data_IF_297572746268
#
_entry.id   IF_297572746268
#
_cell.length_a   1.000
_cell.length_b   1.000
_cell.length_c   1.000
_cell.angle_alpha   90.00
_cell.angle_beta   90.00
_cell.angle_gamma   90.00
#
_symmetry.space_group_name_H-M   'P 1'
#
loop_
_entity.id
_entity.type
_entity.pdbx_description
1 polymer ?
#
# COMPACT_ATOMS: atom_id res chain seq x y z
N UNK A 1 -153.40 -78.74 127.49
CA UNK A 1 -152.40 -78.62 126.86
C UNK A 1 -151.75 -76.97 126.78
N UNK A 2 -153.28 -76.01 127.29
CA UNK A 2 -152.84 -74.75 126.85
C UNK A 2 -151.96 -73.91 127.93
N UNK A 3 -152.40 -74.85 128.91
CA UNK A 3 -151.41 -74.20 130.01
C UNK A 3 -150.07 -74.54 130.46
N UNK A 4 -149.44 -75.37 129.61
CA UNK A 4 -148.04 -75.18 129.53
C UNK A 4 -147.73 -74.42 128.83
N UNK A 5 -148.35 -73.90 127.89
CA UNK A 5 -147.60 -73.39 126.97
C UNK A 5 -147.44 -71.36 127.68
N UNK A 6 -148.29 -70.85 128.40
CA UNK A 6 -148.60 -69.94 129.01
C UNK A 6 -147.65 -69.54 130.17
N UNK A 7 -147.08 -70.92 130.78
CA UNK A 7 -145.87 -70.72 131.24
C UNK A 7 -144.61 -70.69 130.88
N UNK A 8 -144.43 -71.13 129.75
CA UNK A 8 -143.68 -71.21 129.16
C UNK A 8 -143.05 -70.12 128.19
N UNK A 9 -144.48 -69.34 127.71
CA UNK A 9 -144.52 -68.01 127.03
C UNK A 9 -144.06 -66.98 128.40
N UNK A 10 -144.94 -66.89 129.64
CA UNK A 10 -144.33 -66.11 130.43
C UNK A 10 -142.74 -66.29 131.14
N UNK A 11 -142.33 -67.37 131.05
CA UNK A 11 -141.17 -67.61 131.73
C UNK A 11 -140.01 -67.33 130.65
N UNK A 12 -140.21 -67.32 128.89
CA UNK A 12 -139.46 -66.96 128.17
C UNK A 12 -139.32 -65.29 128.51
N UNK A 13 -140.92 -64.50 128.16
CA UNK A 13 -140.85 -63.07 128.25
C UNK A 13 -140.29 -62.51 129.50
N UNK A 14 -140.40 -63.33 131.06
CA UNK A 14 -139.34 -62.72 131.99
C UNK A 14 -137.96 -62.83 131.56
N UNK A 15 -137.43 -63.80 131.13
CA UNK A 15 -135.96 -63.93 130.43
C UNK A 15 -135.48 -63.45 129.91
N UNK A 16 -136.43 -62.91 128.67
CA UNK A 16 -135.87 -61.73 127.86
C UNK A 16 -136.21 -60.64 128.22
N UNK A 17 -137.01 -60.19 129.52
CA UNK A 17 -137.07 -58.72 130.33
C UNK A 17 -135.63 -58.47 130.82
N UNK A 18 -135.17 -59.62 131.50
CA UNK A 18 -133.94 -59.79 132.49
C UNK A 18 -132.89 -58.85 131.53
N UNK A 19 -132.71 -59.78 130.10
CA UNK A 19 -131.59 -59.97 129.71
C UNK A 19 -131.48 -58.49 128.94
N UNK A 20 -132.72 -58.08 128.28
CA UNK A 20 -133.06 -56.66 127.95
C UNK A 20 -132.09 -55.47 129.16
N UNK A 21 -132.42 -56.14 130.11
CA UNK A 21 -131.83 -55.04 130.88
C UNK A 21 -130.42 -55.04 131.59
N UNK A 22 -130.14 -56.40 131.47
CA UNK A 22 -128.70 -56.51 131.75
C UNK A 22 -127.72 -56.22 130.47
N UNK A 23 -128.13 -56.00 129.21
CA UNK A 23 -127.33 -56.52 127.80
C UNK A 23 -126.91 -55.05 127.81
N UNK A 24 -127.23 -53.82 128.27
CA UNK A 24 -126.72 -52.33 127.92
C UNK A 24 -125.68 -52.42 129.24
N UNK A 25 -125.58 -52.62 130.41
CA UNK A 25 -124.50 -52.76 131.66
C UNK A 25 -123.22 -53.51 130.60
N UNK A 26 -123.27 -54.74 130.68
CA UNK A 26 -121.87 -55.77 129.95
C UNK A 26 -121.52 -55.11 129.17
N UNK A 27 -122.31 -54.26 127.85
CA UNK A 27 -121.56 -53.67 126.59
C UNK A 27 -121.28 -52.98 127.10
N UNK A 28 -121.84 -51.78 128.11
CA UNK A 28 -120.78 -50.10 128.32
C UNK A 28 -119.40 -50.92 128.92
N UNK A 29 -119.47 -52.27 130.00
CA UNK A 29 -118.10 -52.53 130.17
C UNK A 29 -117.27 -53.03 129.74
N UNK A 30 -117.83 -53.98 128.49
CA UNK A 30 -116.92 -54.23 127.52
C UNK A 30 -116.12 -53.36 126.34
N UNK A 31 -117.35 -52.38 126.11
CA UNK A 31 -116.41 -51.20 125.60
C UNK A 31 -115.18 -50.82 125.66
N UNK A 32 -115.25 -50.19 127.47
CA UNK A 32 -114.65 -49.56 128.31
C UNK A 32 -113.43 -50.35 128.52
N UNK A 33 -113.49 -51.98 128.46
CA UNK A 33 -112.22 -52.07 128.68
C UNK A 33 -111.56 -52.65 127.21
N UNK A 34 -112.02 -52.38 126.36
CA UNK A 34 -110.96 -52.71 125.00
C UNK A 34 -110.98 -51.01 124.68
N UNK A 35 -110.94 -50.24 124.76
CA UNK A 35 -111.04 -48.53 124.91
C UNK A 35 -109.48 -48.60 125.19
N UNK A 36 -109.93 -49.49 126.86
CA UNK A 36 -108.33 -49.18 127.41
C UNK A 36 -107.37 -50.23 127.05
N UNK A 37 -107.46 -51.25 126.37
CA UNK A 37 -106.49 -51.82 126.34
C UNK A 37 -105.94 -51.42 124.53
N UNK A 38 -106.50 -50.69 123.53
CA UNK A 38 -106.24 -50.36 122.57
C UNK A 38 -105.48 -48.78 122.64
N UNK A 39 -106.12 -47.89 123.90
CA UNK A 39 -104.94 -47.08 124.37
C UNK A 39 -103.97 -47.25 124.89
N UNK A 40 -103.46 -48.81 125.44
CA UNK A 40 -102.44 -48.89 126.39
C UNK A 40 -101.80 -50.00 125.56
N UNK A 41 -102.15 -50.57 124.15
CA UNK A 41 -101.27 -50.86 123.31
C UNK A 41 -100.85 -50.31 121.51
N UNK A 42 -101.59 -49.23 121.61
CA UNK A 42 -101.28 -48.02 120.27
C UNK A 42 -100.47 -47.18 121.17
N UNK A 43 -98.98 -47.28 120.75
CA UNK A 43 -97.77 -46.35 121.43
C UNK A 43 -97.47 -44.64 120.36
N UNK A 44 -98.50 -44.01 120.51
CA UNK A 44 -98.37 -42.64 119.72
C UNK A 44 -99.60 -41.96 119.92
N UNK A 45 -99.22 -40.85 121.16
CA UNK A 45 -99.88 -39.97 121.51
C UNK A 45 -100.26 -39.05 120.40
N UNK A 46 -101.51 -38.51 120.10
CA UNK A 46 -101.64 -36.97 119.38
C UNK A 46 -100.84 -35.84 119.10
N UNK A 47 -99.70 -35.87 120.25
CA UNK A 47 -98.69 -35.08 119.86
C UNK A 47 -97.89 -35.40 119.30
N UNK A 48 -97.50 -37.10 119.29
CA UNK A 48 -96.09 -37.66 118.67
C UNK A 48 -96.64 -37.44 117.19
N UNK A 49 -98.00 -37.93 116.89
CA UNK A 49 -98.45 -37.76 115.31
C UNK A 49 -98.47 -36.18 114.87
N UNK A 50 -98.58 -35.03 115.45
CA UNK A 50 -98.72 -34.18 115.04
C UNK A 50 -97.04 -33.95 114.97
N UNK A 51 -96.10 -33.95 115.62
CA UNK A 51 -94.67 -33.65 115.57
C UNK A 51 -94.19 -34.75 114.43
N UNK A 52 -94.55 -35.86 114.13
CA UNK A 52 -93.80 -36.89 112.86
C UNK A 52 -94.73 -35.89 111.44
N UNK A 53 -96.20 -35.39 111.64
CA UNK A 53 -96.71 -34.92 110.47
C UNK A 53 -95.99 -33.33 110.17
N UNK A 54 -95.41 -32.73 111.24
CA UNK A 54 -94.91 -31.46 111.17
C UNK A 54 -93.09 -31.92 110.46
N UNK A 55 -92.83 -33.00 110.90
CA UNK A 55 -91.27 -33.53 110.83
C UNK A 55 -91.37 -33.91 109.05
N UNK A 56 -92.36 -34.45 108.76
CA UNK A 56 -92.71 -35.12 107.30
C UNK A 56 -92.64 -33.36 106.37
N UNK A 57 -93.81 -32.34 107.02
CA UNK A 57 -93.74 -31.27 106.25
C UNK A 57 -91.75 -30.83 106.51
N UNK A 58 -91.39 -30.24 107.10
CA UNK A 58 -90.15 -30.08 107.12
C UNK A 58 -89.49 -30.81 106.32
N UNK A 59 -89.12 -31.59 106.66
CA UNK A 59 -88.40 -32.95 105.50
C UNK A 59 -88.55 -32.71 103.71
N UNK A 60 -89.97 -32.31 103.61
CA UNK A 60 -90.29 -32.37 102.22
C UNK A 60 -90.53 -30.33 102.01
N UNK A 61 -90.13 -29.79 103.08
CA UNK A 61 -90.04 -28.20 102.23
C UNK A 61 -88.44 -27.96 102.28
N UNK A 62 -87.39 -28.69 103.05
CA UNK A 62 -85.88 -28.73 102.93
C UNK A 62 -85.77 -29.03 101.82
N UNK A 63 -86.19 -30.72 101.01
CA UNK A 63 -86.35 -31.53 100.01
C UNK A 63 -86.54 -30.46 98.52
N UNK A 64 -87.36 -29.70 98.93
CA UNK A 64 -88.12 -28.97 97.59
C UNK A 64 -87.20 -27.55 97.81
N UNK A 65 -87.06 -27.04 98.96
CA UNK A 65 -85.49 -26.30 98.58
C UNK A 65 -84.70 -26.99 98.10
N UNK A 66 -83.73 -27.67 98.41
CA UNK A 66 -82.66 -28.37 98.17
C UNK A 66 -82.83 -28.49 96.72
N UNK A 67 -83.65 -29.34 96.25
CA UNK A 67 -84.23 -29.36 94.71
C UNK A 67 -83.94 -28.18 94.03
N UNK A 68 -84.97 -26.78 94.73
CA UNK A 68 -84.91 -25.53 94.03
C UNK A 68 -83.60 -24.95 93.67
N UNK A 69 -82.54 -25.23 95.44
CA UNK A 69 -81.44 -24.39 94.77
C UNK A 69 -80.48 -25.60 93.80
N UNK A 70 -81.00 -26.49 93.98
CA UNK A 70 -79.91 -27.81 92.86
C UNK A 70 -80.74 -27.10 91.41
N UNK A 71 -81.49 -27.01 91.56
CA UNK A 71 -82.16 -26.49 90.06
C UNK A 71 -81.94 -25.11 89.35
N UNK A 72 -81.73 -24.11 90.22
CA UNK A 72 -81.33 -22.58 90.12
C UNK A 72 -79.84 -22.97 89.74
N UNK A 73 -78.67 -23.44 90.55
CA UNK A 73 -77.44 -24.07 90.16
C UNK A 73 -76.93 -24.54 88.95
N UNK A 74 -78.04 -25.46 88.54
CA UNK A 74 -77.63 -26.13 87.16
C UNK A 74 -77.99 -25.01 86.08
N UNK A 75 -79.41 -23.87 86.35
CA UNK A 75 -79.85 -23.08 85.39
C UNK A 75 -78.55 -22.02 84.92
N UNK A 76 -77.98 -21.96 86.33
CA UNK A 76 -76.73 -20.95 86.24
C UNK A 76 -75.89 -21.05 85.13
N UNK A 77 -75.21 -22.51 85.91
CA UNK A 77 -74.43 -23.35 84.88
C UNK A 77 -74.58 -23.57 83.42
N UNK A 78 -76.06 -23.68 83.05
CA UNK A 78 -76.07 -24.20 81.99
C UNK A 78 -76.34 -22.83 80.96
N UNK A 79 -77.09 -21.68 81.88
CA UNK A 79 -76.07 -19.93 80.80
C UNK A 79 -75.19 -19.92 80.98
N UNK A 80 -74.53 -20.22 81.89
CA UNK A 80 -73.28 -19.59 81.70
C UNK A 80 -72.29 -20.86 80.62
N UNK A 81 -72.14 -21.86 80.16
CA UNK A 81 -72.21 -22.88 79.29
C UNK A 81 -72.65 -21.98 78.12
N UNK A 82 -74.08 -22.23 77.91
CA UNK A 82 -74.58 -21.71 76.66
C UNK A 82 -73.72 -20.20 76.64
N UNK A 83 -73.46 -19.23 77.25
CA UNK A 83 -72.61 -17.99 76.94
C UNK A 83 -71.27 -18.40 76.27
N UNK A 84 -70.40 -19.31 76.83
CA UNK A 84 -69.39 -19.92 76.76
C UNK A 84 -69.06 -20.33 75.44
N UNK A 85 -70.16 -21.61 74.86
CA UNK A 85 -70.50 -21.78 73.29
C UNK A 85 -70.59 -20.80 72.43
N UNK A 86 -71.55 -19.34 72.79
CA UNK A 86 -71.64 -18.60 72.01
C UNK A 86 -70.57 -17.56 71.58
N UNK A 87 -69.70 -17.69 72.53
CA UNK A 87 -68.30 -16.52 72.63
C UNK A 87 -67.33 -17.63 71.76
N UNK A 88 -67.15 -19.09 72.26
CA UNK A 88 -66.07 -19.84 71.30
C UNK A 88 -66.68 -20.11 69.71
N UNK A 89 -67.99 -19.95 69.54
CA UNK A 89 -68.40 -19.89 67.82
C UNK A 89 -68.15 -18.49 67.18
N UNK A 90 -68.15 -17.43 68.07
CA UNK A 90 -67.93 -16.42 67.89
C UNK A 90 -66.15 -16.28 67.41
N UNK A 91 -65.60 -16.58 68.28
CA UNK A 91 -64.26 -16.66 67.89
C UNK A 91 -63.87 -17.95 66.76
N UNK A 92 -64.15 -18.87 66.66
CA UNK A 92 -64.21 -19.88 65.47
C UNK A 92 -64.74 -19.28 64.02
N UNK A 93 -65.80 -17.93 64.12
CA UNK A 93 -65.93 -17.95 63.16
C UNK A 93 -65.56 -16.71 62.30
N UNK A 94 -64.83 -15.90 63.12
CA UNK A 94 -63.85 -14.89 63.23
C UNK A 94 -62.77 -15.48 62.67
N UNK A 95 -61.93 -16.85 63.05
CA UNK A 95 -60.48 -17.01 62.64
C UNK A 95 -60.94 -18.17 61.74
N UNK A 96 -62.22 -18.81 61.04
CA UNK A 96 -62.54 -19.15 59.65
C UNK A 96 -62.11 -18.06 59.12
N UNK A 97 -62.88 -16.92 58.77
CA UNK A 97 -63.17 -15.51 58.11
C UNK A 97 -61.67 -15.09 57.63
N UNK A 98 -60.42 -15.22 58.66
CA UNK A 98 -59.13 -14.49 58.68
C UNK A 98 -59.00 -16.05 57.78
N UNK A 99 -58.48 -17.44 58.14
CA UNK A 99 -58.35 -17.98 57.17
C UNK A 99 -58.93 -17.98 55.44
N UNK A 100 -60.12 -17.99 55.31
CA UNK A 100 -60.46 -17.62 53.89
C UNK A 100 -59.93 -15.99 53.23
N UNK A 101 -59.55 -14.88 54.44
CA UNK A 101 -58.79 -13.94 53.80
C UNK A 101 -57.45 -14.54 53.45
N UNK A 102 -56.90 -15.36 54.41
CA UNK A 102 -55.61 -15.42 54.30
C UNK A 102 -55.47 -16.62 52.99
N UNK A 103 -56.18 -17.45 52.80
CA UNK A 103 -56.14 -18.63 51.22
C UNK A 103 -56.33 -17.38 50.11
N UNK A 104 -57.40 -16.35 50.23
CA UNK A 104 -57.28 -15.41 48.94
C UNK A 104 -56.27 -14.62 48.53
N UNK A 105 -55.31 -13.90 49.64
CA UNK A 105 -54.48 -13.70 49.81
C UNK A 105 -53.12 -14.39 48.67
N UNK A 106 -53.25 -15.65 49.46
CA UNK A 106 -52.25 -16.96 48.97
C UNK A 106 -52.20 -17.03 47.82
N UNK A 107 -53.79 -17.47 47.16
CA UNK A 107 -53.88 -17.45 45.88
C UNK A 107 -53.47 -16.59 44.99
N UNK A 108 -53.98 -14.99 45.72
CA UNK A 108 -53.32 -13.86 44.52
C UNK A 108 -51.66 -14.08 44.94
N UNK A 109 -50.85 -14.32 45.65
CA UNK A 109 -49.47 -14.77 45.32
C UNK A 109 -48.90 -15.59 44.73
N UNK A 110 -49.67 -16.93 44.81
CA UNK A 110 -49.68 -17.52 43.83
C UNK A 110 -49.69 -17.38 42.21
N UNK A 111 -50.74 -16.79 42.41
CA UNK A 111 -50.79 -16.56 40.54
C UNK A 111 -50.01 -15.44 40.29
N UNK A 112 -49.49 -14.45 40.92
CA UNK A 112 -48.50 -13.62 40.91
C UNK A 112 -47.13 -13.94 40.78
N UNK A 113 -46.86 -15.17 41.84
CA UNK A 113 -45.80 -15.55 41.41
C UNK A 113 -45.68 -16.40 40.25
N UNK A 114 -46.63 -17.36 39.99
CA UNK A 114 -46.12 -17.50 38.43
C UNK A 114 -46.29 -17.03 37.47
N UNK A 115 -46.95 -15.79 37.42
CA UNK A 115 -47.02 -15.06 36.24
C UNK A 115 -45.72 -14.19 36.08
N UNK A 116 -44.88 -13.76 37.41
CA UNK A 116 -43.48 -13.46 37.62
C UNK A 116 -42.73 -14.39 37.00
N UNK A 117 -42.84 -15.54 37.38
CA UNK A 117 -42.34 -16.81 37.13
C UNK A 117 -42.14 -17.56 35.14
N UNK A 118 -43.38 -16.74 34.58
CA UNK A 118 -43.52 -17.00 33.32
C UNK A 118 -43.16 -16.13 32.67
N UNK A 119 -43.12 -14.74 32.96
CA UNK A 119 -41.87 -13.38 32.26
C UNK A 119 -40.56 -14.08 32.49
N UNK A 120 -40.20 -14.72 33.73
CA UNK A 120 -38.43 -13.96 33.62
C UNK A 120 -38.56 -15.66 33.22
N UNK A 121 -38.87 -16.96 32.41
CA UNK A 121 -38.72 -17.98 31.73
C UNK A 121 -38.57 -17.45 30.10
N UNK A 122 -40.00 -16.60 30.02
CA UNK A 122 -40.13 -16.45 28.29
C UNK A 122 -38.69 -15.06 28.08
N UNK A 123 -38.09 -14.07 29.32
CA UNK A 123 -37.55 -13.35 29.23
C UNK A 123 -35.68 -13.84 29.32
N UNK A 124 -35.54 -15.34 30.11
CA UNK A 124 -34.73 -16.00 30.08
C UNK A 124 -34.60 -16.49 28.50
N UNK A 125 -35.79 -17.02 27.59
CA UNK A 125 -35.69 -17.46 26.38
C UNK A 125 -34.87 -16.88 25.59
N UNK A 126 -35.70 -14.85 24.94
CA UNK A 126 -35.38 -14.11 24.86
C UNK A 126 -33.63 -13.60 24.69
N UNK A 127 -33.65 -14.00 26.44
CA UNK A 127 -31.60 -13.65 26.27
C UNK A 127 -30.69 -14.80 25.22
N UNK A 128 -31.27 -15.88 25.76
CA UNK A 128 -30.75 -16.79 25.30
C UNK A 128 -30.73 -16.48 23.56
N UNK A 129 -31.66 -16.52 23.09
CA UNK A 129 -32.15 -16.50 21.74
C UNK A 129 -31.52 -15.47 20.86
N UNK A 130 -30.77 -14.25 21.82
CA UNK A 130 -30.49 -13.01 21.63
C UNK A 130 -28.86 -13.29 21.70
N UNK A 131 -28.16 -14.27 22.88
CA UNK A 131 -26.85 -14.72 22.59
C UNK A 131 -26.46 -15.42 21.81
N UNK A 132 -27.31 -15.95 20.97
CA UNK A 132 -27.07 -16.98 20.56
C UNK A 132 -26.92 -15.75 18.73
N UNK A 133 -28.00 -15.54 18.84
CA UNK A 133 -27.80 -14.48 17.27
C UNK A 133 -26.50 -13.53 17.43
N UNK A 134 -25.92 -12.74 18.63
CA UNK A 134 -24.75 -12.12 19.11
C UNK A 134 -23.69 -13.12 18.30
N UNK A 135 -23.31 -14.27 19.23
CA UNK A 135 -22.27 -14.77 18.96
C UNK A 135 -22.32 -15.68 17.28
N UNK A 136 -23.37 -15.57 16.68
CA UNK A 136 -23.46 -15.53 15.39
C UNK A 136 -23.01 -14.65 14.27
N UNK A 137 -23.18 -13.01 14.67
CA UNK A 137 -22.86 -12.20 14.59
C UNK A 137 -21.31 -12.02 14.42
N UNK A 138 -21.05 -11.95 15.69
CA UNK A 138 -18.98 -11.87 15.75
C UNK A 138 -18.89 -12.75 14.96
N UNK A 139 -19.13 -13.83 15.05
CA UNK A 139 -18.45 -15.17 14.39
C UNK A 139 -18.35 -14.52 12.45
N UNK A 140 -19.32 -14.05 11.83
CA UNK A 140 -19.64 -13.45 10.93
C UNK A 140 -18.59 -12.24 11.06
N UNK A 141 -18.48 -12.10 11.74
CA UNK A 141 -17.45 -10.51 11.60
C UNK A 141 -16.11 -10.98 12.16
N UNK A 142 -15.93 -11.80 12.29
CA UNK A 142 -14.34 -12.37 12.45
C UNK A 142 -14.32 -12.79 11.06
N UNK A 143 -14.83 -13.70 10.50
CA UNK A 143 -14.84 -14.15 9.24
C UNK A 143 -14.64 -13.21 8.25
N UNK A 144 -15.46 -12.26 8.59
CA UNK A 144 -15.24 -11.13 7.07
C UNK A 144 -13.71 -10.34 7.38
N UNK A 145 -13.36 -10.05 8.97
CA UNK A 145 -12.37 -9.62 8.86
C UNK A 145 -10.95 -10.71 8.35
N UNK A 146 -10.96 -11.97 9.04
CA UNK A 146 -9.94 -12.91 7.65
C UNK A 146 -10.16 -12.53 6.53
N UNK A 147 -11.32 -12.12 5.79
CA UNK A 147 -11.00 -12.03 4.30
C UNK A 147 -10.50 -11.10 3.84
N UNK A 148 -10.78 -9.77 4.99
CA UNK A 148 -10.29 -8.37 4.64
C UNK A 148 -8.49 -8.69 4.66
N UNK A 149 -8.19 -9.14 5.56
CA UNK A 149 -6.87 -9.21 5.77
C UNK A 149 -6.01 -10.13 4.85
N UNK A 150 -6.93 -10.85 4.25
CA UNK A 150 -6.35 -11.86 3.39
C UNK A 150 -6.31 -10.68 1.76
N UNK A 151 -7.62 -9.88 1.44
CA UNK A 151 -7.77 -8.93 0.65
C UNK A 151 -6.63 -7.95 0.80
N UNK A 152 -6.49 -7.42 2.13
CA UNK A 152 -5.19 -6.61 2.01
C UNK A 152 -3.78 -7.58 1.95
N UNK A 153 -3.38 -8.13 1.82
CA UNK A 153 -2.52 -8.52 1.81
C UNK A 153 -2.06 -9.27 0.08
N UNK A 154 -3.05 -9.91 -0.35
CA UNK A 154 -3.45 -10.01 -1.74
C UNK A 154 -3.22 -8.58 -2.68
N UNK A 155 -3.48 -7.77 -2.30
CA UNK A 155 -3.48 -6.04 -2.28
C UNK A 155 -2.20 -5.61 -2.54
N UNK A 156 -1.61 -5.70 -1.16
CA UNK A 156 -0.22 -5.29 -1.19
C UNK A 156 0.85 -6.00 -2.10
N UNK A 157 0.42 -7.43 -2.19
CA UNK A 157 1.28 -8.29 -3.21
C UNK A 157 0.96 -7.96 -4.40
N UNK A 158 -0.13 -7.52 -5.18
CA UNK A 158 -0.33 -7.09 -6.17
C UNK A 158 0.53 -5.69 -6.35
N UNK A 159 0.39 -4.88 -5.17
CA UNK A 159 1.05 -3.50 -5.45
C UNK A 159 2.16 -3.47 -5.54
N UNK A 160 2.72 -4.32 -5.03
CA UNK A 160 4.89 -4.39 -5.00
C UNK A 160 4.88 -4.58 -6.31
N UNK A 161 4.12 -6.14 -6.83
CA UNK A 161 4.72 -6.63 -7.79
C UNK A 161 4.01 -5.70 -9.21
N UNK A 162 2.97 -4.92 -8.89
CA UNK A 162 3.26 -4.00 -10.15
C UNK A 162 4.36 -2.54 -9.79
N UNK A 163 4.18 -2.38 -8.91
CA UNK A 163 5.44 -1.33 -8.61
C UNK A 163 6.57 -1.82 -8.89
N UNK A 164 6.97 -2.87 -8.53
CA UNK A 164 8.03 -4.02 -9.58
C UNK A 164 8.10 -4.05 -10.89
N UNK A 165 7.31 -4.07 -11.65
CA UNK A 165 7.17 -4.31 -12.87
C UNK A 165 7.56 -2.47 -13.50
N UNK A 166 7.09 -1.69 -12.80
CA UNK A 166 7.16 -0.62 -13.02
C UNK A 166 8.55 0.26 -13.17
N UNK A 167 8.91 -0.27 -12.29
CA UNK A 167 10.85 -0.06 -12.08
C UNK A 167 11.45 -0.60 -12.99
N UNK A 168 11.10 -1.93 -13.61
CA UNK A 168 11.49 -2.82 -14.39
C UNK A 168 11.48 -2.13 -15.94
N UNK A 169 10.51 -1.44 -16.17
CA UNK A 169 9.47 -1.04 -17.32
C UNK A 169 10.72 0.26 -17.68
N UNK A 170 10.73 0.86 -16.26
CA UNK A 170 11.67 2.32 -16.73
C UNK A 170 13.18 1.74 -16.82
N UNK A 171 13.63 0.92 -16.21
CA UNK A 171 15.06 0.08 -16.57
C UNK A 171 15.15 -0.27 -18.07
N UNK A 172 14.25 -0.96 -19.04
CA UNK A 172 14.17 -1.59 -20.08
C UNK A 172 13.91 -0.82 -21.00
N UNK A 173 13.00 0.85 -20.88
CA UNK A 173 13.33 1.92 -21.34
C UNK A 173 14.62 2.96 -21.40
N UNK A 174 15.29 2.66 -20.19
CA UNK A 174 16.60 3.21 -20.31
C UNK A 174 17.65 2.44 -21.30
N UNK A 175 17.65 1.01 -21.15
CA UNK A 175 18.38 0.23 -21.63
C UNK A 175 17.95 0.42 -23.31
N UNK A 176 16.59 0.65 -23.94
CA UNK A 176 16.33 0.81 -25.14
C UNK A 176 17.08 2.24 -25.51
N UNK A 177 17.12 3.04 -24.41
CA UNK A 177 17.20 4.48 -24.76
C UNK A 177 18.92 4.40 -25.37
N UNK A 178 19.92 3.97 -24.22
CA UNK A 178 20.91 3.44 -24.49
C UNK A 178 21.53 2.87 -25.94
N UNK A 179 20.84 1.85 -25.77
CA UNK A 179 21.36 0.82 -27.15
C UNK A 179 20.83 1.77 -28.78
N UNK A 180 19.70 2.49 -28.49
CA UNK A 180 19.10 3.49 -29.42
C UNK A 180 20.24 4.80 -29.83
N UNK A 181 21.34 4.83 -28.81
CA UNK A 181 22.19 5.94 -28.85
C UNK A 181 23.54 5.56 -29.71
N UNK A 182 23.73 4.69 -29.02
CA UNK A 182 24.61 3.56 -29.54
C UNK A 182 24.44 3.05 -31.07
N UNK A 183 23.37 3.03 -31.00
CA UNK A 183 22.90 2.90 -32.68
C UNK A 183 23.14 3.82 -33.51
N UNK A 184 22.70 4.77 -33.02
CA UNK A 184 22.76 6.44 -33.82
C UNK A 184 24.21 6.74 -33.32
N UNK A 185 24.78 6.58 -33.14
CA UNK A 185 26.54 6.68 -32.83
C UNK A 185 27.60 5.61 -33.61
N UNK A 186 26.90 4.78 -33.73
CA UNK A 186 27.41 3.60 -34.76
C UNK A 186 27.47 4.18 -36.18
N UNK A 187 25.68 4.36 -36.21
CA UNK A 187 25.24 4.90 -37.93
C UNK A 187 25.81 6.38 -38.65
N UNK A 188 26.59 6.83 -37.61
CA UNK A 188 27.17 8.41 -37.50
C UNK A 188 28.55 7.61 -37.76
N UNK A 189 29.02 7.38 -37.05
CA UNK A 189 31.02 6.28 -36.90
C UNK A 189 30.49 5.46 -38.64
N UNK A 190 29.62 5.26 -39.03
CA UNK A 190 29.72 4.31 -40.30
C UNK A 190 29.67 5.42 -41.25
N UNK A 191 28.59 6.67 -41.43
CA UNK A 191 28.52 7.13 -42.56
C UNK A 191 29.93 8.34 -42.57
N UNK A 192 30.69 8.71 -41.33
CA UNK A 192 31.74 8.97 -41.46
C UNK A 192 32.80 8.23 -41.97
N UNK A 193 32.98 7.39 -41.67
CA UNK A 193 33.83 6.22 -42.45
C UNK A 193 33.53 5.66 -44.01
N UNK A 194 32.04 5.73 -44.23
CA UNK A 194 32.19 5.82 -45.86
C UNK A 194 32.28 7.57 -46.65
N UNK A 195 32.16 8.19 -45.80
CA UNK A 195 32.64 9.58 -46.36
C UNK A 195 34.04 9.87 -46.60
N UNK A 196 34.97 9.56 -45.51
CA UNK A 196 36.55 8.75 -45.15
C UNK A 196 37.18 8.09 -46.60
N UNK A 197 36.11 6.85 -46.58
CA UNK A 197 36.64 6.12 -47.36
C UNK A 197 36.23 6.59 -49.01
N UNK A 198 35.03 7.22 -49.40
CA UNK A 198 34.56 7.75 -50.52
C UNK A 198 36.22 8.77 -51.07
N UNK A 199 36.09 9.65 -49.94
CA UNK A 199 37.72 10.26 -50.22
C UNK A 199 39.11 10.05 -50.94
N UNK A 200 39.22 9.19 -49.72
CA UNK A 200 40.49 8.29 -49.92
C UNK A 200 40.27 7.42 -51.17
N UNK A 201 39.11 6.89 -51.57
CA UNK A 201 38.83 6.64 -53.28
C UNK A 201 39.07 7.71 -54.36
N UNK A 202 38.73 9.06 -54.24
CA UNK A 202 38.54 9.71 -54.96
C UNK A 202 40.06 10.06 -55.22
N UNK A 203 40.95 10.44 -53.78
CA UNK A 203 41.97 10.91 -53.59
C UNK A 203 42.91 9.85 -54.70
N UNK A 204 42.85 8.77 -54.81
CA UNK A 204 44.00 7.56 -54.60
C UNK A 204 43.25 7.48 -56.55
N UNK A 205 42.14 7.93 -57.09
CA UNK A 205 41.87 8.33 -58.26
C UNK A 205 42.20 9.26 -58.92
N UNK A 206 42.72 10.61 -57.85
CA UNK A 206 43.35 11.80 -58.12
C UNK A 206 44.82 11.34 -58.80
N UNK A 207 45.74 10.55 -57.32
CA UNK A 207 46.51 10.34 -57.21
C UNK A 207 47.28 9.44 -58.79
N UNK A 208 46.57 8.14 -58.76
CA UNK A 208 46.46 7.17 -60.46
C UNK A 208 46.42 7.80 -61.79
N UNK A 209 45.18 9.28 -61.48
CA UNK A 209 45.33 10.22 -62.95
C UNK A 209 46.44 11.23 -62.43
N UNK A 210 46.93 11.65 -61.77
CA UNK A 210 48.45 12.55 -62.13
C UNK A 210 49.51 11.22 -62.03
N UNK A 211 49.76 10.61 -61.63
CA UNK A 211 50.78 9.41 -61.94
C UNK A 211 50.87 9.00 -63.41
N UNK A 212 49.32 9.10 -64.02
CA UNK A 212 48.99 8.45 -65.53
C UNK A 212 50.18 9.64 -65.80
N UNK A 213 49.39 10.82 -65.67
CA UNK A 213 49.74 12.14 -66.57
C UNK A 213 51.69 12.23 -66.52
N UNK A 214 52.54 11.82 -65.19
CA UNK A 214 53.64 11.91 -64.97
C UNK A 214 54.24 11.20 -66.16
N UNK A 215 53.43 9.83 -66.31
CA UNK A 215 54.15 9.04 -66.80
C UNK A 215 53.93 9.09 -68.17
N UNK A 216 52.95 9.61 -69.02
CA UNK A 216 52.67 10.43 -70.00
C UNK A 216 53.76 11.44 -70.37
N UNK A 217 54.42 11.88 -69.70
CA UNK A 217 55.27 13.27 -69.79
C UNK A 217 56.68 12.62 -69.63
N UNK A 218 56.62 11.77 -69.01
CA UNK A 218 58.06 10.83 -68.55
C UNK A 218 58.34 10.18 -69.82
N UNK A 219 57.51 9.39 -71.40
CA UNK A 219 56.96 8.99 -72.34
C UNK A 219 57.73 10.24 -72.88
N UNK A 220 56.91 11.63 -72.83
CA UNK A 220 57.34 12.58 -73.87
C UNK A 220 58.74 13.13 -73.70
N UNK A 221 59.19 12.75 -72.55
CA UNK A 221 60.52 13.27 -72.63
C UNK A 221 61.23 11.86 -72.79
N UNK A 222 60.97 10.88 -72.37
CA UNK A 222 61.86 9.69 -73.30
C UNK A 222 61.79 9.84 -74.64
N UNK A 223 60.49 9.82 -75.75
CA UNK A 223 60.83 10.17 -77.00
C UNK A 223 61.34 11.54 -77.54
N UNK A 224 61.21 12.41 -76.61
CA UNK A 224 62.36 13.95 -76.95
C UNK A 224 63.99 13.80 -76.88
N UNK A 225 64.33 12.43 -75.73
CA UNK A 225 65.50 12.51 -75.44
C UNK A 225 65.88 11.71 -76.63
N UNK A 226 65.06 10.49 -77.33
CA UNK A 226 65.45 9.81 -78.07
C UNK A 226 65.58 10.46 -79.02
N UNK A 227 64.38 11.22 -79.63
CA UNK A 227 64.98 12.09 -81.20
C UNK A 227 65.94 12.91 -80.68
N UNK A 228 66.48 13.35 -79.35
CA UNK A 228 68.00 14.11 -79.55
C UNK A 228 68.99 13.16 -79.55
N UNK A 229 68.94 12.22 -79.02
CA UNK A 229 69.40 10.66 -79.13
C UNK A 229 69.69 10.45 -80.70
N UNK A 230 68.61 10.79 -81.34
CA UNK A 230 68.87 10.68 -83.27
C UNK A 230 69.55 11.57 -83.92
N UNK A 231 69.11 12.82 -83.41
CA UNK A 231 69.90 14.11 -84.06
C UNK A 231 71.11 14.08 -83.76
N UNK A 232 71.71 13.70 -82.47
CA UNK A 232 73.20 14.15 -82.33
C UNK A 232 73.86 12.62 -82.91
N UNK A 233 73.20 11.45 -83.37
CA UNK A 233 73.42 10.48 -84.35
C UNK A 233 73.68 11.03 -85.59
N UNK A 234 72.59 11.81 -86.25
CA UNK A 234 72.54 12.15 -87.19
C UNK A 234 73.64 13.54 -87.49
N UNK A 235 74.04 14.08 -86.15
CA UNK A 235 75.70 15.09 -86.90
C UNK A 235 76.28 14.45 -86.06
N UNK A 236 76.65 13.40 -85.63
CA UNK A 236 77.79 12.41 -85.42
C UNK A 236 78.29 11.84 -87.08
N UNK A 237 77.33 11.22 -87.65
CA UNK A 237 76.98 11.19 -88.67
C UNK A 237 77.32 11.94 -89.82
N UNK A 238 77.15 13.16 -89.71
CA UNK A 238 77.23 14.38 -90.55
C UNK A 238 78.41 14.89 -90.07
N UNK A 239 79.20 14.76 -88.93
CA UNK A 239 80.67 15.07 -88.32
C UNK A 239 81.32 14.05 -88.89
N UNK A 240 80.88 12.74 -88.93
CA UNK A 240 81.75 11.73 -89.33
C UNK A 240 82.17 11.57 -91.06
N UNK A 241 80.49 12.16 -91.76
CA UNK A 241 80.90 12.06 -93.48
C UNK A 241 81.71 14.01 -93.49
N UNK A 242 81.62 14.80 -92.96
CA UNK A 242 82.35 15.80 -92.79
C UNK A 242 84.26 15.37 -92.71
N UNK A 243 84.32 14.32 -91.74
CA UNK A 243 85.25 13.92 -91.69
C UNK A 243 86.67 13.09 -92.46
N UNK A 244 85.08 12.02 -93.21
CA UNK A 244 85.58 11.68 -94.57
C UNK A 244 85.35 12.21 -95.46
N UNK A 245 84.94 13.36 -95.81
CA UNK A 245 85.20 14.56 -96.60
C UNK A 245 86.39 15.60 -96.42
N UNK A 246 86.94 15.83 -95.14
CA UNK A 246 87.99 16.00 -94.63
C UNK A 246 89.58 15.05 -95.11
N UNK A 247 88.90 13.49 -94.62
CA UNK A 247 89.85 12.71 -95.94
C UNK A 247 90.50 12.54 -96.68
N UNK A 248 89.16 12.86 -98.13
CA UNK A 248 89.08 12.95 -99.03
C UNK A 248 89.93 13.64 -99.88
N UNK A 249 89.27 15.41 -98.25
CA UNK A 249 90.01 16.54 -99.41
C UNK A 249 91.77 16.37 -99.50
N UNK A 250 92.32 15.37 -97.59
CA UNK A 250 93.72 15.47 -97.61
C UNK A 250 94.57 14.35 -98.46
N UNK A 251 93.46 13.45 -98.59
CA UNK A 251 93.98 12.65 -99.65
C UNK A 251 93.69 13.58 -101.24
N UNK A 252 93.67 14.09 -101.49
CA UNK A 252 93.02 14.60 -102.85
C UNK A 252 94.06 16.08 -102.49
N UNK A 253 94.52 16.47 -101.50
CA UNK A 253 95.63 17.55 -101.81
C UNK A 253 96.59 16.89 -101.34
N UNK A 254 96.83 15.28 -100.84
CA UNK A 254 98.26 14.55 -100.50
C UNK A 254 98.41 14.06 -102.28
N UNK A 255 97.40 13.82 -103.45
CA UNK A 255 97.74 13.07 -104.39
C UNK A 255 98.23 14.44 -105.10
N UNK A 256 97.72 15.58 -105.25
CA UNK A 256 98.05 16.69 -105.84
C UNK A 256 99.00 17.46 -105.51
N UNK A 257 100.06 17.17 -104.39
CA UNK A 257 101.07 17.51 -103.70
C UNK A 257 102.63 16.59 -104.34
N UNK A 258 102.18 15.45 -105.46
CA UNK A 258 103.87 15.19 -105.89
C UNK A 258 104.25 15.47 -107.13
N UNK A 259 103.58 16.15 -107.62
CA UNK A 259 104.48 16.84 -108.92
C UNK A 259 104.36 18.28 -109.21
N UNK A 260 105.01 19.30 -109.30
CA UNK A 260 104.99 20.56 -109.52
C UNK A 260 105.48 21.75 -108.80
N UNK A 261 106.67 21.81 -108.38
CA UNK A 261 107.15 23.17 -108.22
C UNK A 261 106.44 24.63 -108.08
N UNK A 262 106.49 25.50 -107.03
CA UNK A 262 107.35 26.55 -107.01
C UNK A 262 107.16 27.70 -106.10
N UNK A 263 108.00 28.57 -105.74
CA UNK A 263 107.86 29.59 -105.08
C UNK A 263 107.01 29.70 -103.87
N UNK A 264 107.18 30.48 -102.78
CA UNK A 264 107.70 31.74 -102.69
C UNK A 264 106.56 32.75 -101.42
N UNK A 265 106.17 32.44 -100.80
CA UNK A 265 107.05 34.48 -100.27
C UNK A 265 105.81 35.19 -100.18
N UNK A 266 105.91 35.94 -99.13
CA UNK A 266 104.83 37.20 -99.08
C UNK A 266 104.19 37.61 -97.97
N UNK A 267 104.50 37.30 -96.46
CA UNK A 267 104.36 39.01 -95.72
C UNK A 267 103.40 39.23 -95.55
N UNK A 268 102.96 39.53 -94.32
CA UNK A 268 102.93 40.75 -93.52
C UNK A 268 101.76 41.57 -94.39
N UNK A 269 100.60 41.84 -93.62
CA UNK A 269 100.06 43.51 -93.44
C UNK A 269 98.57 42.64 -92.96
N UNK A 270 98.17 42.02 -91.99
CA UNK A 270 97.23 42.00 -91.34
C UNK A 270 96.73 41.85 -89.54
N UNK A 271 97.89 42.00 -89.37
CA UNK A 271 98.01 42.39 -87.59
C UNK A 271 98.04 43.99 -87.00
N UNK A 272 97.23 44.86 -88.29
CA UNK A 272 96.74 46.20 -87.45
C UNK A 272 95.90 46.35 -87.44
N UNK A 273 94.73 45.74 -88.34
CA UNK A 273 93.30 45.61 -88.99
C UNK A 273 92.68 44.45 -87.56
N UNK A 274 92.98 43.52 -87.27
CA UNK A 274 92.70 42.63 -86.44
C UNK A 274 92.67 43.63 -85.03
N UNK A 275 93.48 44.15 -84.40
CA UNK A 275 93.77 45.52 -83.36
C UNK A 275 92.87 46.30 -83.48
N UNK A 276 92.49 46.73 -84.69
CA UNK A 276 91.25 48.12 -84.55
C UNK A 276 90.24 47.39 -84.56
N UNK A 277 89.81 46.00 -85.01
CA UNK A 277 88.73 45.58 -84.41
C UNK A 277 88.44 44.72 -83.20
N UNK A 278 89.34 43.89 -82.48
CA UNK A 278 89.52 43.54 -80.88
C UNK A 278 89.52 45.35 -80.34
N UNK A 279 90.22 46.02 -80.57
CA UNK A 279 89.94 47.33 -79.83
C UNK A 279 88.20 47.87 -79.31
N UNK A 280 87.32 47.77 -80.87
CA UNK A 280 86.01 48.51 -80.93
C UNK A 280 85.56 47.34 -80.49
N UNK A 281 85.23 46.15 -80.57
CA UNK A 281 84.40 45.17 -79.78
C UNK A 281 84.69 45.55 -78.52
N UNK A 282 86.28 45.78 -77.75
CA UNK A 282 86.54 46.07 -76.22
C UNK A 282 85.78 47.44 -75.83
N UNK A 283 85.65 48.37 -76.53
CA UNK A 283 85.11 49.86 -76.69
C UNK A 283 83.40 49.14 -76.28
N UNK A 284 82.86 48.24 -77.16
CA UNK A 284 81.27 47.60 -77.39
C UNK A 284 80.63 46.96 -76.24
N UNK A 285 82.02 46.18 -76.11
CA UNK A 285 81.55 45.55 -74.05
C UNK A 285 82.06 45.96 -73.13
N UNK A 286 82.75 47.05 -73.02
CA UNK A 286 83.00 48.28 -72.12
C UNK A 286 81.33 48.86 -71.92
N UNK A 287 80.90 49.15 -72.91
CA UNK A 287 79.37 50.16 -72.97
C UNK A 287 78.16 49.42 -72.67
N UNK A 288 78.17 47.92 -73.17
CA UNK A 288 77.08 46.86 -72.77
C UNK A 288 76.96 46.32 -71.26
N UNK A 289 78.66 46.53 -70.70
CA UNK A 289 78.88 46.35 -68.91
C UNK A 289 78.27 48.06 -68.02
N UNK A 290 78.95 48.75 -68.80
CA UNK A 290 78.61 50.06 -68.33
C UNK A 290 76.91 50.45 -67.99
N UNK A 291 76.09 50.08 -69.10
CA UNK A 291 74.39 49.93 -69.02
C UNK A 291 74.25 48.71 -68.47
N UNK A 292 74.45 47.38 -68.07
CA UNK A 292 74.38 46.37 -67.13
C UNK A 292 74.43 46.46 -65.49
N UNK A 293 75.79 47.84 -65.66
CA UNK A 293 76.00 47.88 -63.85
C UNK A 293 75.33 48.87 -63.55
N UNK A 294 74.51 49.78 -64.09
CA UNK A 294 74.10 51.05 -63.77
C UNK A 294 74.77 52.31 -63.44
N UNK A 295 73.67 53.55 -63.12
CA UNK A 295 74.73 54.51 -62.74
C UNK A 295 75.54 54.78 -61.80
N UNK A 296 76.28 53.79 -60.84
CA UNK A 296 77.04 53.11 -59.96
C UNK A 296 78.68 53.09 -60.17
N UNK A 297 78.19 52.49 -62.00
CA UNK A 297 80.02 51.76 -62.15
C UNK A 297 81.03 52.36 -62.27
N UNK A 298 82.25 52.03 -61.82
CA UNK A 298 83.45 52.41 -61.49
C UNK A 298 83.94 53.54 -62.76
N UNK A 299 83.30 52.68 -64.06
CA UNK A 299 84.22 53.31 -65.08
C UNK A 299 83.83 54.14 -65.59
N UNK A 300 82.43 54.78 -65.24
CA UNK A 300 81.80 56.19 -65.33
C UNK A 300 83.13 56.92 -64.76
N UNK A 301 83.61 56.74 -63.37
CA UNK A 301 84.64 57.96 -62.57
C UNK A 301 86.00 57.74 -63.61
N UNK A 302 86.34 56.84 -63.95
CA UNK A 302 87.46 56.78 -64.39
C UNK A 302 87.51 57.65 -66.17
N UNK A 303 86.42 57.66 -67.06
CA UNK A 303 86.42 58.12 -67.85
C UNK A 303 86.11 60.05 -67.69
N UNK A 304 85.51 60.26 -66.30
CA UNK A 304 85.43 61.96 -66.19
C UNK A 304 86.89 62.93 -65.61
N UNK A 305 87.60 62.20 -65.62
CA UNK A 305 88.91 62.63 -64.03
C UNK A 305 90.23 63.09 -65.19
N UNK A 306 89.83 63.41 -66.66
CA UNK A 306 91.22 63.72 -67.56
C UNK A 306 90.25 64.79 -68.63
N UNK A 307 90.83 66.54 -68.50
CA UNK A 307 90.40 67.28 -69.49
C UNK A 307 92.06 68.36 -70.16
N UNK A 308 91.77 69.14 -71.10
CA UNK A 308 93.11 68.51 -71.56
C UNK A 308 94.17 69.34 -72.32
N UNK A 309 95.50 69.13 -72.36
CA UNK A 309 96.68 69.96 -72.71
C UNK A 309 97.54 69.79 -73.88
N UNK A 310 97.41 70.64 -74.54
CA UNK A 310 97.96 71.10 -75.97
C UNK A 310 99.25 70.61 -76.12
N UNK A 311 99.47 69.89 -77.04
CA UNK A 311 100.34 70.33 -77.95
C UNK A 311 102.35 69.89 -77.67
N UNK A 312 102.79 68.84 -78.40
CA UNK A 312 103.97 68.86 -79.59
C UNK A 312 104.22 67.65 -80.39
N UNK A 313 103.83 67.88 -81.47
CA UNK A 313 104.22 67.25 -82.84
C UNK A 313 104.69 66.12 -82.49
N UNK A 314 103.83 65.27 -84.04
CA UNK A 314 104.55 64.40 -84.99
C UNK A 314 104.46 62.78 -84.39
N UNK A 315 103.74 62.26 -84.26
CA UNK A 315 103.47 60.92 -85.06
C UNK A 315 102.16 60.05 -85.31
N UNK A 316 102.16 59.07 -85.87
CA UNK A 316 101.07 58.54 -86.25
C UNK A 316 99.89 57.53 -85.55
N UNK A 317 98.65 57.57 -85.69
CA UNK A 317 97.97 56.56 -85.65
C UNK A 317 97.18 55.53 -84.32
N UNK A 318 95.93 55.94 -84.12
CA UNK A 318 94.82 55.26 -83.39
C UNK A 318 94.21 56.28 -82.34
N UNK A 319 92.84 56.93 -81.87
CA UNK A 319 91.99 56.98 -80.84
C UNK A 319 92.53 56.05 -79.71
N UNK A 320 92.39 56.51 -78.71
CA UNK A 320 92.44 55.92 -77.09
C UNK A 320 90.94 55.46 -77.25
N UNK A 321 91.04 54.21 -76.43
CA UNK A 321 89.56 53.55 -76.08
C UNK A 321 88.27 54.27 -74.90
N UNK A 322 88.97 55.22 -74.49
CA UNK A 322 88.37 56.38 -73.86
C UNK A 322 87.55 57.38 -74.73
N UNK A 323 88.01 57.48 -75.54
CA UNK A 323 87.82 58.41 -76.67
C UNK A 323 86.65 57.72 -77.50
N UNK A 324 86.72 56.63 -77.64
CA UNK A 324 86.02 55.67 -78.47
C UNK A 324 84.69 55.24 -77.76
N UNK A 325 84.81 55.25 -76.40
CA UNK A 325 83.85 55.05 -75.77
C UNK A 325 82.50 56.28 -75.19
N UNK A 326 83.77 57.63 -75.09
CA UNK A 326 82.93 58.77 -74.86
C UNK A 326 81.97 58.73 -76.42
N UNK A 327 82.56 58.60 -77.46
CA UNK A 327 82.21 58.65 -78.91
C UNK A 327 80.82 57.97 -78.89
N UNK A 328 80.74 56.91 -78.22
CA UNK A 328 79.43 55.57 -78.56
C UNK A 328 78.53 56.08 -77.25
N UNK A 329 78.67 57.03 -76.27
CA UNK A 329 77.63 57.17 -75.67
C UNK A 329 76.92 58.65 -76.03
N UNK A 330 78.17 59.73 -76.55
CA UNK A 330 77.23 60.46 -77.47
C UNK A 330 76.03 60.43 -78.39
N UNK A 331 76.12 59.12 -79.04
CA UNK A 331 75.75 58.94 -80.00
C UNK A 331 74.39 58.03 -79.35
N UNK A 332 74.86 57.59 -78.24
CA UNK A 332 73.41 56.59 -77.81
C UNK A 332 72.41 57.46 -77.17
N UNK A 333 72.55 58.95 -76.87
CA UNK A 333 72.05 60.21 -75.95
C UNK A 333 71.82 60.91 -77.12
N UNK A 334 71.66 60.73 -78.42
CA UNK A 334 71.20 61.41 -79.32
C UNK A 334 70.01 61.54 -80.65
N UNK A 335 69.78 60.44 -80.05
CA UNK A 335 68.76 59.32 -80.93
C UNK A 335 66.91 59.22 -79.57
#
# INVERSE_FOLDING_TARGET
MIQSILFFSLGFLCAAFIALMVAPALWRRAVELTRRRIEASVPLSAAELQAEKDRLRAEHAMQTRRLEMKLKSLTEKSTAQSLEIVRLREEADRLAQDLEKQAHTNGHLDSETRRLGAVAADHARIVEELTEKLAGTERMAEERGKELERLERLYEEASFASSSRQIELVARESEIEKLSEEIKGMRAARKEADRVMRQAVNDRKAAESALQAERKRAAELETKLERMFTTLSDREEKLERQARELDRLREEIKAMSAAGSTAGQGEGSDDKALRDQISTLAAEVVHLTALLEGPESQIYKALGMEEPAKGKAKEAAFPSLADRVRALQKAAQGS
#
